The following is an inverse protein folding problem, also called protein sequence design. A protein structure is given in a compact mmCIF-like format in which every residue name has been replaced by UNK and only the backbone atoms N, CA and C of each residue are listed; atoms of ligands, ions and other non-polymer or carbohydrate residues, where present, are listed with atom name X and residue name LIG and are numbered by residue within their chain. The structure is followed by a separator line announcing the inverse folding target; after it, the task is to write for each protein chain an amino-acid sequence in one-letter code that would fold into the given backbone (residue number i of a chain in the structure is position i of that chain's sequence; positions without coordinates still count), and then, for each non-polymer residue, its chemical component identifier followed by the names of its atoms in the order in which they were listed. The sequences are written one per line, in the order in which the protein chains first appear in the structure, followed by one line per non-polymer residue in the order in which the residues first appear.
data_IF_750429284375
#
_entry.id   IF_750429284375
#
_cell.length_a   1.000
_cell.length_b   1.000
_cell.length_c   1.000
_cell.angle_alpha   90.00
_cell.angle_beta   90.00
_cell.angle_gamma   90.00
#
_symmetry.space_group_name_H-M   'P 1'
#
loop_
_entity.id
_entity.type
_entity.pdbx_description
1 polymer ?
#
# COMPACT_ATOMS: atom_id res chain seq x y z
N UNK A 1 -16.43 7.61 -39.85
CA UNK A 1 -16.98 6.48 -40.25
C UNK A 1 -15.88 5.86 -41.06
N UNK A 2 -14.45 5.40 -39.99
CA UNK A 2 -14.74 3.54 -39.57
C UNK A 2 -13.20 3.78 -39.18
N UNK A 3 -12.92 3.37 -37.98
CA UNK A 3 -13.70 1.71 -37.19
C UNK A 3 -13.39 1.79 -35.34
N UNK A 4 -14.32 1.41 -35.00
CA UNK A 4 -13.59 0.69 -33.56
C UNK A 4 -13.42 -0.97 -34.12
N UNK A 5 -12.54 -0.84 -33.13
CA UNK A 5 -12.05 -2.39 -32.73
C UNK A 5 -11.17 -2.49 -31.63
N UNK A 6 -11.57 -2.93 -30.30
CA UNK A 6 -11.44 -3.60 -29.58
C UNK A 6 -9.63 -3.16 -28.98
N UNK A 7 -9.95 -2.44 -27.94
CA UNK A 7 -8.55 -2.23 -27.17
C UNK A 7 -9.11 -2.91 -25.89
N UNK A 8 -8.38 -4.12 -25.54
CA UNK A 8 -8.77 -5.43 -24.59
C UNK A 8 -9.18 -4.87 -23.37
N UNK A 9 -10.33 -5.08 -23.24
CA UNK A 9 -10.40 -5.28 -21.43
C UNK A 9 -10.03 -6.20 -20.40
N UNK A 10 -9.11 -5.16 -20.48
CA UNK A 10 -9.09 -5.70 -18.69
C UNK A 10 -8.84 -4.48 -17.74
N UNK A 11 -10.56 -4.62 -16.89
CA UNK A 11 -11.24 -4.15 -16.26
C UNK A 11 -9.94 -3.55 -14.67
N UNK A 12 -9.80 -2.15 -14.72
CA UNK A 12 -9.78 -1.52 -13.52
C UNK A 12 -11.12 -2.03 -12.77
N UNK A 13 -11.12 -3.14 -12.03
CA UNK A 13 -12.00 -3.11 -10.96
C UNK A 13 -11.63 -2.43 -9.88
N UNK A 14 -12.82 -1.73 -9.36
CA UNK A 14 -12.68 -0.92 -8.30
C UNK A 14 -13.23 -1.95 -7.80
N UNK A 15 -11.81 -2.64 -6.35
CA UNK A 15 -12.72 -3.39 -5.36
C UNK A 15 -12.88 -2.78 -4.21
N UNK A 16 -14.35 -2.29 -3.92
CA UNK A 16 -14.39 -1.53 -2.93
C UNK A 16 -13.70 -1.63 -1.22
N UNK A 17 -13.49 -3.60 -0.83
CA UNK A 17 -13.24 -4.46 -0.11
C UNK A 17 -11.87 -4.43 0.06
N UNK A 18 -10.97 -4.18 -0.49
CA UNK A 18 -9.78 -4.13 -0.30
C UNK A 18 -8.75 -2.52 -0.13
N UNK A 19 -8.72 -1.25 0.75
CA UNK A 19 -8.44 -0.06 0.75
C UNK A 19 -7.02 -0.27 1.29
N UNK A 20 -5.98 -0.97 0.44
CA UNK A 20 -4.89 -0.11 0.59
C UNK A 20 -4.44 -0.07 -0.95
N UNK A 21 -4.80 1.26 -1.38
CA UNK A 21 -4.21 1.82 -2.51
C UNK A 21 -2.45 2.20 -2.60
N UNK A 22 -1.62 1.29 -2.68
CA UNK A 22 -0.36 1.34 -3.66
C UNK A 22 -0.72 2.06 -5.26
N UNK A 23 -0.71 2.90 -5.37
CA UNK A 23 -0.58 2.95 -7.13
C UNK A 23 0.71 2.93 -7.40
N UNK A 24 1.02 1.95 -8.63
CA UNK A 24 1.89 1.41 -8.88
C UNK A 24 1.56 0.44 -10.22
N UNK A 25 2.51 0.51 -10.67
CA UNK A 25 1.84 -0.54 -12.13
C UNK A 25 2.18 -1.79 -11.27
N UNK A 26 1.15 -2.53 -11.69
CA UNK A 26 1.01 -4.55 -12.04
C UNK A 26 2.00 -4.60 -12.79
N UNK A 27 3.53 -4.81 -12.69
CA UNK A 27 4.39 -5.63 -13.31
C UNK A 27 5.78 -5.97 -12.16
N UNK A 28 5.45 -6.86 -11.63
CA UNK A 28 6.46 -8.57 -11.24
C UNK A 28 5.95 -9.05 -9.93
N UNK A 29 6.43 -10.43 -10.15
CA UNK A 29 5.50 -11.43 -9.02
C UNK A 29 5.67 -11.48 -7.84
N UNK A 30 6.72 -10.49 -7.34
CA UNK A 30 7.36 -10.04 -6.12
C UNK A 30 6.42 -9.26 -5.15
N UNK A 31 5.24 -8.73 -5.32
CA UNK A 31 4.42 -8.17 -4.32
C UNK A 31 3.40 -8.65 -3.48
N UNK A 32 3.76 -9.78 -2.77
CA UNK A 32 2.87 -10.74 -2.14
C UNK A 32 2.65 -10.98 -0.89
N UNK A 33 3.46 -9.74 -0.16
CA UNK A 33 4.20 -10.56 1.41
C UNK A 33 3.11 -9.51 2.49
N UNK A 34 2.37 -8.87 2.07
CA UNK A 34 1.37 -7.76 2.58
C UNK A 34 0.57 -8.69 2.86
N UNK A 35 -0.27 -9.18 1.60
CA UNK A 35 -1.60 -10.18 1.82
C UNK A 35 -1.30 -11.77 2.52
N UNK A 36 0.08 -11.63 2.97
CA UNK A 36 0.38 -13.21 3.90
C UNK A 36 0.12 -13.44 5.25
N UNK A 37 -0.45 -12.47 5.40
CA UNK A 37 -0.56 -12.09 7.00
C UNK A 37 -2.61 -12.07 6.87
N UNK A 38 -3.04 -11.91 5.68
CA UNK A 38 -4.16 -12.17 5.83
C UNK A 38 -4.88 -13.74 5.24
N UNK A 39 -3.55 -14.44 4.43
CA UNK A 39 -3.95 -15.93 3.98
C UNK A 39 -3.88 -16.52 5.48
N UNK A 40 -3.00 -16.14 6.69
CA UNK A 40 -2.65 -16.74 7.62
C UNK A 40 -3.90 -17.00 8.65
N UNK A 41 -3.90 -15.31 9.35
CA UNK A 41 -4.86 -15.34 10.25
C UNK A 41 -6.16 -14.69 9.44
N UNK A 42 -6.55 -15.05 8.31
CA UNK A 42 -7.87 -13.76 7.95
C UNK A 42 -8.45 -12.89 8.40
N UNK A 43 -7.49 -12.11 9.38
CA UNK A 43 -7.58 -11.08 9.45
C UNK A 43 -6.37 -9.91 9.66
N UNK A 44 -6.58 -8.32 9.65
CA UNK A 44 -5.91 -7.74 9.60
C UNK A 44 -5.52 -7.19 11.33
N UNK A 45 -3.98 -6.68 11.48
CA UNK A 45 -3.54 -6.50 12.96
C UNK A 45 -4.40 -5.55 13.46
N UNK A 46 -4.51 -5.61 14.69
CA UNK A 46 -5.60 -4.42 15.68
C UNK A 46 -7.18 -4.56 15.16
N UNK A 47 -7.99 -5.48 14.93
CA UNK A 47 -8.83 -6.27 13.98
C UNK A 47 -9.66 -7.09 14.84
N UNK A 48 -10.84 -7.46 14.80
CA UNK A 48 -11.54 -8.11 15.88
C UNK A 48 -11.37 -8.66 17.50
N UNK A 49 -11.29 -7.16 17.99
CA UNK A 49 -11.01 -7.04 19.37
C UNK A 49 -9.64 -7.97 19.64
N UNK A 50 -8.68 -8.69 19.31
CA UNK A 50 -7.42 -8.82 19.73
C UNK A 50 -7.01 -7.49 20.28
N UNK A 51 -6.21 -7.43 21.45
CA UNK A 51 -5.28 -6.45 21.71
C UNK A 51 -4.19 -6.30 20.71
N UNK A 52 -4.07 -4.54 21.00
CA UNK A 52 -3.27 -4.20 19.75
C UNK A 52 -1.54 -4.71 19.83
N UNK A 53 -1.50 -5.34 21.49
CA UNK A 53 -0.13 -5.98 22.19
C UNK A 53 0.52 -6.85 21.42
N UNK A 54 -0.60 -7.89 21.14
CA UNK A 54 -0.52 -9.55 20.75
C UNK A 54 -0.27 -8.99 19.17
N UNK A 55 -1.19 -8.63 18.58
CA UNK A 55 -0.80 -7.97 17.20
C UNK A 55 0.73 -7.20 16.70
N UNK A 56 1.11 -6.47 17.84
CA UNK A 56 1.95 -5.57 17.20
C UNK A 56 4.04 -6.63 17.28
N UNK A 57 3.45 -8.21 18.41
CA UNK A 57 4.46 -8.72 18.25
C UNK A 57 4.67 -10.01 17.26
N UNK A 58 3.32 -10.30 16.81
CA UNK A 58 3.25 -11.28 15.44
C UNK A 58 3.48 -10.63 13.72
N UNK A 59 3.23 -9.50 13.88
CA UNK A 59 3.56 -8.09 13.26
C UNK A 59 4.74 -7.57 12.49
N UNK A 60 5.52 -7.46 14.11
CA UNK A 60 7.43 -7.88 14.01
C UNK A 60 8.01 -8.91 13.48
N UNK A 61 7.55 -9.77 13.94
CA UNK A 61 7.81 -11.25 13.12
C UNK A 61 8.08 -11.54 11.89
N UNK A 62 6.84 -10.80 11.24
CA UNK A 62 6.12 -11.08 9.60
C UNK A 62 7.31 -9.48 9.02
N UNK A 63 7.27 -8.42 9.70
CA UNK A 63 8.20 -7.67 9.22
C UNK A 63 9.67 -8.01 9.12
N UNK A 64 10.20 -8.90 9.72
CA UNK A 64 11.60 -9.44 9.71
C UNK A 64 11.34 -10.01 8.56
N UNK A 65 10.38 -11.57 8.26
CA UNK A 65 10.11 -12.01 7.64
C UNK A 65 10.27 -11.54 6.43
N UNK A 66 9.64 -11.23 5.95
CA UNK A 66 9.64 -9.62 4.98
C UNK A 66 10.84 -9.54 4.02
N UNK A 67 11.16 -8.74 4.83
CA UNK A 67 12.64 -8.22 5.23
C UNK A 67 13.69 -9.19 4.69
N UNK A 68 13.23 -10.61 5.33
CA UNK A 68 14.73 -11.72 5.09
C UNK A 68 14.73 -12.37 3.89
N UNK A 69 13.04 -12.25 2.77
CA UNK A 69 13.24 -12.65 1.69
C UNK A 69 12.85 -11.79 0.66
N UNK A 70 13.30 -10.57 0.67
CA UNK A 70 13.47 -9.01 0.36
C UNK A 70 15.02 -9.68 -0.41
N UNK A 71 15.14 -8.87 -1.42
CA UNK A 71 16.68 -9.11 -2.45
C UNK A 71 16.88 -7.62 -2.01
N UNK A 72 17.36 -7.47 -0.58
CA UNK A 72 18.14 -6.21 -0.01
C UNK A 72 19.72 -6.53 0.43
N UNK A 73 20.45 -6.30 -0.08
CA UNK A 73 21.84 -6.04 0.39
C UNK A 73 22.30 -6.13 2.35
N UNK A 74 21.78 -5.67 2.91
CA UNK A 74 21.68 -6.00 3.91
C UNK A 74 20.12 -5.45 5.29
N UNK A 75 19.52 -6.94 5.27
CA UNK A 75 18.46 -7.20 5.90
C UNK A 75 18.44 -6.60 7.10
N UNK A 76 19.67 -6.47 8.02
CA UNK A 76 19.62 -6.38 9.72
C UNK A 76 19.34 -4.55 9.84
N UNK A 77 20.40 -3.86 8.78
CA UNK A 77 20.42 -2.98 8.83
C UNK A 77 18.86 -2.12 8.83
N UNK A 78 18.28 -2.56 7.94
CA UNK A 78 17.01 -2.90 6.99
C UNK A 78 15.92 -2.67 8.69
N UNK A 79 15.83 -3.58 8.99
CA UNK A 79 14.93 -4.22 9.98
C UNK A 79 15.42 -2.73 11.27
N UNK A 80 16.50 -2.79 11.92
CA UNK A 80 16.89 -1.20 12.76
C UNK A 80 16.23 -0.61 12.41
N UNK A 81 16.10 -0.04 11.19
CA UNK A 81 15.68 1.35 10.93
C UNK A 81 13.72 1.47 11.12
N UNK A 82 13.53 -0.06 11.01
CA UNK A 82 11.61 0.04 11.15
C UNK A 82 11.70 0.34 12.70
N UNK A 83 11.10 1.43 12.75
CA UNK A 83 10.57 2.14 14.43
C UNK A 83 9.42 1.27 15.05
N UNK A 84 9.75 0.62 16.29
CA UNK A 84 8.79 0.17 17.01
C UNK A 84 7.54 0.74 16.94
N UNK A 85 7.18 2.05 17.00
CA UNK A 85 6.07 2.73 17.21
C UNK A 85 5.19 2.66 15.88
N UNK A 86 6.41 2.70 14.57
CA UNK A 86 4.93 2.47 13.38
C UNK A 86 4.48 0.65 13.77
N UNK A 87 4.96 0.31 14.04
CA UNK A 87 4.54 -1.50 14.40
C UNK A 87 2.78 -1.46 14.90
N UNK A 88 3.54 -0.72 16.53
CA UNK A 88 2.08 -0.25 17.13
C UNK A 88 1.00 0.71 16.64
N UNK A 89 1.52 1.35 15.59
CA UNK A 89 0.69 2.26 15.18
C UNK A 89 0.14 1.56 14.23
N UNK A 90 0.75 0.86 13.02
CA UNK A 90 -0.32 -0.09 12.30
C UNK A 90 -0.97 -1.23 12.70
N UNK A 91 -0.85 -1.67 14.34
CA UNK A 91 -1.85 -2.25 14.89
C UNK A 91 -3.18 -1.28 15.63
N UNK A 92 -2.89 0.04 15.77
CA UNK A 92 -3.90 0.68 16.12
C UNK A 92 -4.55 1.08 15.33
N UNK A 93 -3.94 1.45 14.28
CA UNK A 93 -4.99 1.97 12.70
C UNK A 93 -6.08 0.83 11.95
N UNK A 94 -5.78 -0.50 12.93
CA UNK A 94 -6.80 -1.82 12.53
C UNK A 94 -7.15 -1.70 11.26
N UNK A 95 -6.73 -1.88 10.27
CA UNK A 95 -7.31 -1.44 9.36
C UNK A 95 -8.32 -0.52 8.74
N UNK A 96 -8.57 0.46 9.44
CA UNK A 96 -9.62 1.25 9.20
C UNK A 96 -9.24 2.02 8.09
N UNK A 97 -10.48 2.99 7.55
CA UNK A 97 -10.34 3.82 6.40
C UNK A 97 -10.78 5.23 6.73
N UNK A 98 -9.52 5.96 7.24
CA UNK A 98 -10.14 7.48 7.42
C UNK A 98 -10.59 8.48 6.89
N UNK A 99 -11.68 8.73 6.75
CA UNK A 99 -12.41 9.94 5.35
C UNK A 99 -11.50 10.88 5.33
N UNK A 100 -10.78 11.35 6.10
CA UNK A 100 -10.10 12.75 5.56
C UNK A 100 -8.97 12.33 4.68
N UNK A 101 -8.12 10.93 5.07
CA UNK A 101 -6.71 10.58 4.30
C UNK A 101 -7.35 9.99 2.67
N UNK A 102 -9.01 9.00 3.27
CA UNK A 102 -9.02 9.07 1.98
C UNK A 102 -9.77 9.63 0.92
N UNK A 103 -10.17 11.18 1.46
CA UNK A 103 -10.61 12.19 0.21
C UNK A 103 -9.34 13.37 -0.25
N UNK A 104 -8.19 12.96 0.57
CA UNK A 104 -7.07 13.66 0.18
C UNK A 104 -6.11 12.71 -0.97
N UNK A 105 -6.14 11.41 -0.51
CA UNK A 105 -5.67 10.81 -1.74
C UNK A 105 -6.52 10.37 -3.05
N UNK A 106 -7.56 10.35 -3.11
CA UNK A 106 -9.06 10.31 -3.71
C UNK A 106 -8.44 11.64 -4.82
N UNK A 107 -8.11 12.71 -4.42
CA UNK A 107 -7.87 14.17 -4.72
C UNK A 107 -6.31 13.93 -5.84
N UNK A 108 -5.79 13.51 -5.02
CA UNK A 108 -4.58 12.95 -5.82
C UNK A 108 -4.42 11.85 -7.15
N UNK A 109 -5.59 11.12 -6.80
CA UNK A 109 -5.40 10.12 -7.34
C UNK A 109 -6.48 10.34 -9.14
N UNK A 110 -7.26 11.37 -8.68
CA UNK A 110 -8.19 12.12 -9.99
C UNK A 110 -7.29 13.02 -10.44
N UNK A 111 -6.43 13.95 -9.96
CA UNK A 111 -5.49 14.48 -10.94
C UNK A 111 -4.39 13.36 -12.09
N UNK A 112 -3.94 12.28 -10.81
CA UNK A 112 -2.90 11.74 -12.11
C UNK A 112 -3.38 10.88 -12.99
N UNK A 113 -4.82 10.35 -12.98
CA UNK A 113 -5.82 10.15 -13.81
C UNK A 113 -6.02 11.39 -14.91
N UNK A 114 -5.93 12.57 -14.81
CA UNK A 114 -6.60 13.54 -15.58
C UNK A 114 -5.40 13.63 -16.56
N UNK A 115 -3.89 13.79 -15.97
CA UNK A 115 -3.03 13.62 -16.50
C UNK A 115 -2.88 12.40 -18.26
N UNK A 116 -2.46 11.17 -17.30
CA UNK A 116 -2.89 10.08 -17.86
C UNK A 116 -3.83 10.04 -19.32
N UNK A 117 -4.87 10.75 -19.14
CA UNK A 117 -5.96 10.43 -19.78
C UNK A 117 -5.60 11.65 -20.75
N UNK A 118 -5.38 12.90 -20.72
CA UNK A 118 -4.82 13.88 -21.30
C UNK A 118 -3.98 14.05 -22.04
N UNK A 119 -2.99 13.42 -21.98
CA UNK A 119 -1.43 13.73 -21.62
C UNK A 119 -1.03 15.20 -21.72
N UNK A 120 -1.08 15.19 -20.69
CA UNK A 120 -1.31 16.90 -19.97
C UNK A 120 -0.41 16.82 -18.66
N UNK A 121 0.83 17.50 -18.31
CA UNK A 121 1.54 17.41 -17.52
C UNK A 121 2.20 15.91 -17.09
N UNK A 122 3.69 16.20 -15.94
CA UNK A 122 3.91 15.02 -15.88
C UNK A 122 3.51 13.99 -14.49
N UNK A 123 3.35 12.54 -14.98
CA UNK A 123 2.86 11.88 -13.56
C UNK A 123 3.80 11.44 -12.84
N UNK A 124 3.24 11.43 -11.84
CA UNK A 124 4.30 10.72 -10.07
C UNK A 124 4.85 9.43 -11.19
N UNK A 125 6.23 9.18 -10.45
CA UNK A 125 6.87 8.26 -10.97
C UNK A 125 6.92 6.78 -10.27
N UNK A 126 6.06 5.89 -10.48
CA UNK A 126 5.96 4.67 -9.48
C UNK A 126 5.12 4.73 -8.35
N UNK A 127 5.62 5.07 -6.89
CA UNK A 127 5.07 4.92 -5.97
C UNK A 127 4.85 6.07 -5.17
N UNK A 128 4.08 6.66 -4.83
CA UNK A 128 3.84 8.02 -4.46
C UNK A 128 2.87 7.08 -2.27
N UNK A 129 4.44 7.89 -1.41
CA UNK A 129 3.04 7.54 -0.42
C UNK A 129 3.08 8.65 0.84
N UNK A 130 2.11 9.18 1.13
CA UNK A 130 1.86 9.97 2.14
C UNK A 130 1.52 9.57 3.89
N UNK A 131 2.37 10.08 4.59
CA UNK A 131 1.84 10.04 6.14
C UNK A 131 1.28 11.53 6.65
N UNK A 132 -0.16 10.73 6.80
CA UNK A 132 -1.25 11.44 7.61
C UNK A 132 -0.80 11.95 9.10
N UNK A 133 0.23 11.50 9.90
CA UNK A 133 0.83 11.68 11.16
C UNK A 133 1.19 12.35 11.06
N UNK A 134 2.55 12.77 9.86
CA UNK A 134 3.76 13.81 10.18
C UNK A 134 2.91 14.87 8.64
N UNK A 135 2.43 14.74 7.99
CA UNK A 135 1.89 15.32 7.17
C UNK A 135 3.07 15.15 6.25
N UNK A 136 3.89 14.85 6.06
CA UNK A 136 4.21 14.58 4.86
C UNK A 136 4.50 13.49 3.97
N UNK A 137 4.97 13.77 2.25
CA UNK A 137 4.76 13.04 1.30
C UNK A 137 6.24 12.49 0.85
N UNK A 138 6.17 11.25 -0.01
CA UNK A 138 7.61 11.30 -0.95
C UNK A 138 7.39 10.19 -1.82
N UNK A 139 8.00 10.63 -3.00
CA UNK A 139 7.52 9.15 -4.42
C UNK A 139 9.13 8.89 -4.65
N UNK A 140 8.32 7.36 -4.86
CA UNK A 140 9.95 6.36 -5.05
C UNK A 140 10.02 5.41 -5.96
N UNK A 141 10.61 5.52 -6.60
CA UNK A 141 10.74 4.61 -7.59
C UNK A 141 11.21 3.18 -7.32
N UNK A 142 10.50 2.60 -7.41
CA UNK A 142 10.63 1.01 -7.29
C UNK A 142 10.53 0.21 -8.74
#
# INVERSE_FOLDING_TARGET
MLLADRCSRDSLRFDQSNAFLILGKEQNSDNVELFKYIETIRRYPGTNGVPCTIDAIDLKQRVVSIVSSSQVENPEAIIAQVPQSAIVEMCRYGAGEIHVIASFIGGIVAQEVIKLATNQYVPLDNTFIYDGHTQLSSVFKM
#
